data_IF_055923114020
#
_entry.id   IF_055923114020
#
_cell.length_a   1.000
_cell.length_b   1.000
_cell.length_c   1.000
_cell.angle_alpha   90.00
_cell.angle_beta   90.00
_cell.angle_gamma   90.00
#
_symmetry.space_group_name_H-M   'P 1'
#
loop_
_entity.id
_entity.type
_entity.pdbx_description
1 polymer ?
#
# COMPACT_ATOMS: atom_id res chain seq x y z
N UNK A 1 35.88 26.37 56.90
CA UNK A 1 34.47 26.21 56.87
C UNK A 1 34.43 25.79 55.31
N UNK A 2 34.18 24.75 54.65
CA UNK A 2 33.78 24.52 53.28
C UNK A 2 32.85 24.73 53.03
N UNK A 3 32.25 25.77 51.90
CA UNK A 3 30.99 25.96 51.26
C UNK A 3 31.36 24.69 49.83
N UNK A 4 30.63 23.91 49.42
CA UNK A 4 30.31 23.04 48.66
C UNK A 4 29.22 24.18 48.27
N UNK A 5 29.72 24.16 46.71
CA UNK A 5 28.95 24.73 45.56
C UNK A 5 27.97 23.55 44.57
N UNK A 6 26.39 23.52 45.06
CA UNK A 6 25.76 22.28 45.00
C UNK A 6 25.86 22.66 42.91
N UNK A 7 26.44 21.99 42.52
CA UNK A 7 26.31 21.58 40.65
C UNK A 7 24.47 21.00 40.79
N UNK A 8 23.37 21.43 40.41
CA UNK A 8 22.46 20.74 39.47
C UNK A 8 22.74 20.31 38.02
N UNK A 9 22.78 19.16 37.50
CA UNK A 9 22.83 18.72 36.08
C UNK A 9 22.12 19.04 36.16
N UNK A 10 21.18 19.61 34.98
CA UNK A 10 19.54 19.62 34.05
C UNK A 10 19.70 18.41 33.25
N UNK A 11 19.60 17.87 33.57
CA UNK A 11 19.79 15.88 32.39
C UNK A 11 17.65 17.01 31.64
N UNK A 12 18.45 17.03 30.24
CA UNK A 12 17.77 17.47 29.09
C UNK A 12 17.22 15.96 29.05
N UNK A 13 16.48 15.39 29.44
CA UNK A 13 15.47 14.26 28.65
C UNK A 13 15.29 14.42 27.35
N UNK A 14 16.31 14.23 26.36
CA UNK A 14 15.84 13.84 25.01
C UNK A 14 15.24 12.50 24.75
N UNK A 15 14.22 12.02 25.11
CA UNK A 15 13.26 11.24 24.58
C UNK A 15 11.90 11.00 24.49
N UNK A 16 11.86 11.53 23.69
CA UNK A 16 10.14 11.49 23.11
C UNK A 16 10.67 11.71 21.21
N UNK A 17 10.95 10.87 20.35
CA UNK A 17 11.17 11.11 18.82
C UNK A 17 11.73 9.52 18.62
N UNK A 18 10.59 8.63 19.09
CA UNK A 18 10.82 7.48 18.72
C UNK A 18 8.97 6.68 18.99
N UNK A 19 8.10 7.85 19.04
CA UNK A 19 6.58 7.48 18.80
C UNK A 19 6.59 6.35 17.57
N UNK A 20 6.25 5.14 17.39
CA UNK A 20 6.65 4.37 16.20
C UNK A 20 6.14 5.15 14.67
N UNK A 21 6.92 5.12 13.62
CA UNK A 21 6.15 5.14 12.68
C UNK A 21 5.65 3.65 12.26
N UNK A 22 4.54 3.27 13.31
CA UNK A 22 3.72 1.99 12.30
C UNK A 22 3.83 1.94 11.55
N UNK A 23 4.47 1.08 10.13
CA UNK A 23 4.47 1.03 9.39
C UNK A 23 2.75 0.86 8.54
N UNK A 24 2.49 1.66 7.77
CA UNK A 24 1.22 1.88 6.95
C UNK A 24 0.67 0.60 6.21
N UNK A 25 1.65 -0.14 5.85
CA UNK A 25 1.74 -1.44 5.31
C UNK A 25 1.00 -2.62 5.66
N UNK A 26 1.16 -2.08 7.67
CA UNK A 26 0.14 -3.54 8.72
C UNK A 26 -1.24 -3.68 8.37
N UNK A 27 -2.54 -3.57 7.18
CA UNK A 27 -3.64 -2.94 7.23
C UNK A 27 -4.54 -3.05 5.79
N UNK A 28 -3.53 -3.99 5.09
CA UNK A 28 -4.20 -4.79 3.81
C UNK A 28 -4.64 -5.94 4.03
N UNK A 29 -5.15 -6.47 4.88
CA UNK A 29 -5.24 -7.57 4.91
C UNK A 29 -6.61 -8.31 4.25
N UNK A 30 -7.22 -7.86 3.65
CA UNK A 30 -8.48 -8.13 2.72
C UNK A 30 -8.35 -9.32 1.53
N UNK A 31 -8.90 -10.43 2.48
CA UNK A 31 -8.65 -11.81 1.21
C UNK A 31 -9.74 -11.81 0.37
N UNK A 32 -11.03 -11.78 0.54
CA UNK A 32 -12.11 -11.60 -0.38
C UNK A 32 -12.85 -10.00 -1.05
N UNK A 33 -13.30 -9.76 -2.14
CA UNK A 33 -13.97 -8.66 -2.15
C UNK A 33 -15.13 -8.72 -1.37
N UNK A 34 -16.05 -7.60 -1.35
CA UNK A 34 -16.81 -7.43 -0.48
C UNK A 34 -18.34 -7.34 -1.20
N UNK A 35 -18.84 -7.85 -0.53
CA UNK A 35 -20.38 -7.88 -1.03
C UNK A 35 -21.09 -6.56 -1.98
N UNK A 36 -21.79 -7.51 -3.04
CA UNK A 36 -22.36 -5.90 -4.01
C UNK A 36 -20.92 -5.29 -4.81
N UNK A 37 -19.18 -5.30 -4.70
CA UNK A 37 -18.49 -5.09 -5.83
C UNK A 37 -18.19 -5.29 -6.84
N UNK A 38 -18.60 -4.72 -7.95
CA UNK A 38 -18.46 -4.15 -9.74
C UNK A 38 -17.39 -5.65 -10.04
N UNK A 39 -18.15 -6.43 -10.82
CA UNK A 39 -17.92 -7.45 -11.60
C UNK A 39 -17.48 -6.99 -12.85
N UNK A 40 -16.37 -7.16 -13.08
CA UNK A 40 -16.25 -6.66 -14.77
C UNK A 40 -15.67 -8.07 -15.53
N UNK A 41 -16.91 -8.26 -15.90
CA UNK A 41 -16.48 -9.79 -16.97
C UNK A 41 -15.60 -9.56 -18.08
N UNK A 42 -14.45 -10.63 -18.37
CA UNK A 42 -13.73 -10.42 -19.43
C UNK A 42 -13.44 -12.23 -20.61
N UNK A 43 -13.32 -12.17 -21.28
CA UNK A 43 -13.16 -13.19 -21.83
C UNK A 43 -11.84 -14.03 -21.41
N UNK A 44 -12.22 -15.22 -20.47
CA UNK A 44 -11.87 -15.93 -19.26
C UNK A 44 -11.53 -16.00 -18.01
N UNK A 45 -11.72 -15.13 -17.57
CA UNK A 45 -12.16 -14.72 -16.09
C UNK A 45 -12.58 -13.45 -15.62
N UNK A 46 -13.54 -13.26 -14.76
CA UNK A 46 -13.86 -12.42 -14.01
C UNK A 46 -13.00 -11.59 -13.22
N UNK A 47 -12.81 -10.32 -13.04
CA UNK A 47 -12.38 -9.43 -12.73
C UNK A 47 -12.95 -8.34 -11.69
N UNK A 48 -12.62 -8.00 -10.29
CA UNK A 48 -13.14 -7.46 -9.81
C UNK A 48 -12.27 -6.33 -8.64
N UNK A 49 -12.04 -4.75 -8.64
CA UNK A 49 -11.20 -4.07 -8.48
C UNK A 49 -12.09 -3.32 -7.18
N UNK A 50 -11.77 -3.36 -6.08
CA UNK A 50 -12.67 -2.60 -4.42
C UNK A 50 -11.15 -1.68 -3.56
N UNK A 51 -11.72 -0.50 -3.13
CA UNK A 51 -12.40 0.74 -4.04
C UNK A 51 -12.47 0.41 -5.43
N UNK A 52 -13.19 1.24 -6.26
CA UNK A 52 -13.55 1.62 -7.80
C UNK A 52 -14.57 2.86 -7.85
N UNK A 53 -14.59 4.08 -8.18
CA UNK A 53 -13.22 4.65 -8.46
C UNK A 53 -12.33 4.59 -7.16
N UNK A 54 -11.14 5.49 -7.19
CA UNK A 54 -10.27 5.83 -5.98
C UNK A 54 -10.56 7.34 -5.45
N UNK A 55 -10.94 7.79 -4.74
CA UNK A 55 -11.12 8.76 -4.81
C UNK A 55 -9.86 10.00 -4.13
N UNK A 56 -9.83 11.28 -4.71
CA UNK A 56 -8.35 11.96 -4.73
C UNK A 56 -7.82 12.01 -3.34
N UNK A 57 -9.26 11.52 -2.20
CA UNK A 57 -8.77 11.89 -0.81
C UNK A 57 -8.70 10.38 -0.19
N UNK A 58 -8.75 9.93 -0.75
CA UNK A 58 -8.42 8.28 -0.28
C UNK A 58 -7.29 8.05 0.63
N UNK A 59 -7.19 7.64 1.28
CA UNK A 59 -6.06 6.91 2.50
C UNK A 59 -6.65 5.49 2.57
N UNK A 60 -5.63 4.33 2.52
CA UNK A 60 -5.96 3.11 2.21
C UNK A 60 -5.83 2.09 1.20
N UNK A 61 -6.50 0.80 1.45
CA UNK A 61 -6.04 -0.52 0.33
C UNK A 61 -7.12 -0.82 -0.85
N UNK A 62 -6.58 -0.33 -1.85
CA UNK A 62 -7.10 -1.32 -3.11
C UNK A 62 -7.03 -2.61 -3.18
N UNK A 63 -7.42 -3.67 -4.07
CA UNK A 63 -7.40 -4.91 -4.01
C UNK A 63 -8.21 -5.18 -5.13
N UNK A 64 -7.37 -5.92 -6.13
CA UNK A 64 -7.75 -6.73 -7.26
C UNK A 64 -7.66 -8.19 -7.17
N UNK A 65 -8.97 -8.69 -7.69
CA UNK A 65 -9.20 -10.13 -7.69
C UNK A 65 -9.67 -10.55 -8.98
N UNK A 66 -8.94 -11.77 -9.11
CA UNK A 66 -9.77 -12.90 -10.78
C UNK A 66 -10.03 -13.98 -10.03
N UNK A 67 -11.31 -14.12 -11.11
CA UNK A 67 -11.64 -15.89 -10.75
C UNK A 67 -13.70 -16.00 -11.75
N UNK A 68 -14.40 -16.77 -11.26
CA UNK A 68 -15.57 -16.32 -11.27
C UNK A 68 -16.18 -15.60 -10.18
N UNK A 69 -16.62 -14.59 -10.94
CA UNK A 69 -17.91 -13.40 -10.60
C UNK A 69 -18.60 -13.60 -9.94
N UNK A 70 -19.50 -14.65 -10.62
CA UNK A 70 -21.03 -15.20 -9.58
C UNK A 70 -20.51 -16.22 -8.21
N UNK A 71 -18.55 -16.21 -8.04
CA UNK A 71 -18.09 -17.20 -6.54
C UNK A 71 -17.55 -16.04 -5.79
N UNK A 72 -17.78 -14.86 -5.77
CA UNK A 72 -16.51 -13.65 -5.61
C UNK A 72 -15.93 -14.52 -3.98
N UNK A 73 -16.29 -15.07 -3.41
CA UNK A 73 -15.11 -15.70 -2.06
C UNK A 73 -14.10 -16.77 -2.88
N UNK A 74 -14.28 -16.85 -3.74
CA UNK A 74 -13.63 -18.04 -4.35
C UNK A 74 -12.32 -17.58 -4.86
N UNK A 75 -12.57 -16.07 -5.46
CA UNK A 75 -11.37 -15.14 -6.68
C UNK A 75 -10.26 -15.24 -5.76
N UNK A 76 -9.05 -15.22 -6.43
CA UNK A 76 -7.95 -15.05 -6.40
C UNK A 76 -7.49 -13.63 -6.09
N UNK A 77 -7.15 -13.03 -4.52
CA UNK A 77 -6.53 -12.03 -4.88
C UNK A 77 -4.90 -11.73 -5.83
N UNK A 78 -5.11 -11.09 -6.71
CA UNK A 78 -3.91 -10.62 -7.42
C UNK A 78 -3.42 -9.22 -6.91
N UNK A 79 -3.75 -8.45 -6.77
CA UNK A 79 -3.19 -7.05 -6.66
C UNK A 79 -3.61 -7.00 -4.56
N UNK A 80 -2.84 -5.62 -4.85
CA UNK A 80 -3.03 -5.05 -3.56
C UNK A 80 -2.59 -3.63 -3.61
N UNK A 81 -2.59 -2.41 -3.82
CA UNK A 81 -2.06 -1.23 -3.53
C UNK A 81 -2.20 -0.24 -2.10
N UNK A 82 -1.59 0.06 -1.77
CA UNK A 82 -2.28 1.37 -0.66
C UNK A 82 -1.97 2.62 -1.21
N UNK A 83 -2.83 3.58 -0.72
CA UNK A 83 -2.82 5.13 -1.29
C UNK A 83 -2.65 6.04 0.22
N UNK A 84 -2.31 7.06 -0.36
CA UNK A 84 -2.41 8.41 0.61
C UNK A 84 -2.79 9.64 -0.03
N UNK A 85 -4.22 10.06 0.83
CA UNK A 85 -4.88 11.36 -0.40
C UNK A 85 -4.57 10.87 -1.85
N UNK A 86 -5.31 9.52 -2.37
CA UNK A 86 -5.11 9.66 -3.62
C UNK A 86 -4.27 8.98 -4.53
N UNK A 87 -3.25 9.21 -4.06
CA UNK A 87 -1.81 8.56 -4.73
C UNK A 87 -1.35 7.24 -4.34
N UNK A 88 -1.11 6.36 -5.21
CA UNK A 88 -0.08 5.35 -4.58
C UNK A 88 0.88 5.44 -4.23
N UNK A 89 1.30 5.04 -2.67
CA UNK A 89 2.33 5.05 -1.92
C UNK A 89 3.25 3.58 -2.55
N UNK A 90 2.65 2.30 -2.49
CA UNK A 90 2.83 1.02 -2.60
C UNK A 90 1.73 0.43 -3.58
N UNK A 91 2.53 -0.79 -5.03
CA UNK A 91 1.41 -1.86 -5.22
C UNK A 91 2.17 -3.03 -5.22
N UNK A 92 1.34 -3.72 -5.21
CA UNK A 92 1.82 -5.46 -5.55
C UNK A 92 0.79 -5.98 -6.44
N UNK A 93 1.31 -6.54 -7.91
CA UNK A 93 0.55 -7.26 -8.48
C UNK A 93 1.21 -8.77 -8.60
N UNK A 94 0.32 -9.71 -7.97
CA UNK A 94 0.70 -11.35 -8.84
C UNK A 94 -0.32 -12.34 -9.44
N UNK A 95 0.08 -11.54 -10.84
CA UNK A 95 -0.54 -12.57 -11.41
C UNK A 95 -0.15 -13.77 -12.18
N UNK A 96 -1.15 -15.11 -12.45
CA UNK A 96 -0.64 -16.07 -12.40
C UNK A 96 0.56 -17.02 -13.44
N UNK A 97 0.17 -15.66 -14.60
CA UNK A 97 1.23 -16.11 -15.71
C UNK A 97 2.26 -14.63 -16.19
N UNK A 98 2.50 -14.10 -14.63
CA UNK A 98 3.43 -13.02 -14.77
C UNK A 98 4.77 -13.04 -13.84
N UNK A 99 5.98 -12.36 -13.54
CA UNK A 99 6.23 -12.63 -12.41
C UNK A 99 5.71 -11.17 -11.67
N UNK A 100 6.12 -11.74 -9.71
CA UNK A 100 5.55 -10.87 -8.72
C UNK A 100 6.20 -9.17 -9.45
N UNK A 101 5.29 -8.47 -9.51
CA UNK A 101 5.30 -6.59 -9.57
C UNK A 101 5.18 -6.41 -8.57
N UNK A 102 6.27 -5.09 -8.11
CA UNK A 102 6.19 -4.69 -6.94
C UNK A 102 6.56 -2.74 -6.88
N UNK A 103 6.15 -2.17 -7.03
CA UNK A 103 6.02 -0.59 -6.79
C UNK A 103 5.82 -0.08 -5.58
N UNK A 104 7.61 0.66 -5.48
CA UNK A 104 7.23 1.47 -4.03
C UNK A 104 7.55 2.74 -4.37
N UNK A 105 6.68 3.78 -3.99
CA UNK A 105 6.99 5.53 -4.18
C UNK A 105 7.63 6.09 -3.12
N UNK A 106 8.88 6.47 -2.87
CA UNK A 106 9.22 7.74 -2.25
C UNK A 106 9.66 8.90 -2.94
N UNK A 107 8.92 10.20 -1.98
CA UNK A 107 8.95 11.34 -2.68
C UNK A 107 8.51 11.53 -3.99
N UNK A 108 7.35 10.88 -3.94
CA UNK A 108 6.91 11.23 -5.36
C UNK A 108 7.45 10.34 -6.54
N UNK A 109 8.51 9.49 -6.46
CA UNK A 109 9.39 8.55 -7.45
C UNK A 109 9.04 7.63 -7.17
N UNK A 110 9.44 6.26 -8.47
CA UNK A 110 9.67 5.24 -8.02
C UNK A 110 11.09 4.76 -6.98
N UNK A 111 11.04 3.94 -5.77
CA UNK A 111 11.91 3.63 -5.28
C UNK A 111 12.82 2.20 -5.57
N UNK A 112 13.83 2.15 -6.55
CA UNK A 112 13.83 1.18 -7.02
C UNK A 112 14.76 -0.58 -6.11
N UNK A 113 15.61 0.38 -5.30
CA UNK A 113 15.68 -0.31 -3.71
C UNK A 113 14.56 -1.16 -3.24
N UNK A 114 13.46 -0.61 -3.31
CA UNK A 114 12.22 -1.31 -2.87
C UNK A 114 11.15 -1.65 -3.37
N UNK A 115 11.55 -1.56 -4.86
CA UNK A 115 10.57 -2.31 -5.85
C UNK A 115 11.43 -3.66 -6.49
N UNK A 116 10.44 -4.21 -6.78
CA UNK A 116 10.22 -5.70 -7.57
C UNK A 116 10.27 -5.48 -9.18
N UNK A 117 10.94 -5.86 -10.02
CA UNK A 117 10.48 -5.53 -11.27
C UNK A 117 10.41 -4.21 -11.78
N UNK A 118 11.13 -3.08 -10.90
CA UNK A 118 11.00 -1.54 -11.18
C UNK A 118 10.95 -1.08 -12.45
N UNK A 119 11.67 -1.64 -12.98
CA UNK A 119 11.76 -1.30 -14.83
C UNK A 119 10.36 -1.36 -15.39
N UNK A 120 9.53 -1.98 -14.92
CA UNK A 120 7.66 -1.99 -14.94
C UNK A 120 7.17 -1.17 -14.80
N UNK A 121 7.53 -0.49 -13.35
CA UNK A 121 6.53 0.30 -12.61
C UNK A 121 6.45 1.84 -13.32
N UNK A 122 5.62 2.23 -13.25
CA UNK A 122 5.66 3.89 -13.67
C UNK A 122 6.75 4.49 -12.86
N UNK A 123 7.37 5.93 -13.27
CA UNK A 123 8.08 6.28 -12.70
C UNK A 123 7.81 7.50 -11.37
N UNK A 124 6.50 8.06 -11.73
CA UNK A 124 5.89 8.53 -11.24
C UNK A 124 4.72 8.39 -9.80
N UNK A 125 4.60 8.39 -9.08
CA UNK A 125 3.26 7.89 -8.15
C UNK A 125 2.02 8.54 -9.08
N UNK A 126 1.85 9.23 -9.27
CA UNK A 126 0.66 10.12 -10.01
C UNK A 126 0.45 9.66 -11.13
N UNK A 127 1.00 8.43 -11.76
CA UNK A 127 0.91 8.07 -12.83
C UNK A 127 0.52 6.16 -12.97
N UNK A 128 1.21 5.84 -11.56
CA UNK A 128 0.73 4.68 -11.09
C UNK A 128 -0.79 4.71 -10.48
N UNK A 129 -1.40 3.38 -11.28
CA UNK A 129 -2.95 3.14 -11.17
C UNK A 129 -2.73 1.06 -11.23
N UNK A 130 -3.81 1.02 -10.69
CA UNK A 130 -4.16 -0.52 -10.55
C UNK A 130 -4.93 -1.20 -11.73
N UNK A 131 -4.29 -1.79 -12.43
CA UNK A 131 -4.99 -2.32 -13.76
C UNK A 131 -6.10 -3.04 -13.75
N UNK A 132 -7.39 -2.05 -14.55
CA UNK A 132 -8.61 -2.55 -14.45
C UNK A 132 -8.87 -3.48 -15.61
#
# INVERSE_FOLDING_TARGET
MRLYRLFIPMIVSTAALCAGVASAAELCSRASPRAGAEVTHTHGFDFIVDPQPVPNSFTGCQYGWIGDGNAPSAMEKVITAYYVAGRVQWYEARWPDRPLHRCVYEGGVIAPGKSVNASACPVKEADAQVPR
#
